data_IF_277488396260
#
_entry.id   IF_277488396260
#
_cell.length_a   1.000
_cell.length_b   1.000
_cell.length_c   1.000
_cell.angle_alpha   90.00
_cell.angle_beta   90.00
_cell.angle_gamma   90.00
#
_symmetry.space_group_name_H-M   'P 1'
#
loop_
_entity.id
_entity.type
_entity.pdbx_description
1 polymer ?
#
# COMPACT_ATOMS: atom_id res chain seq x y z
N UNK A 1 -32.09 -13.54 5.11
CA UNK A 1 -31.30 -14.23 4.45
C UNK A 1 -30.20 -14.31 4.02
N UNK A 2 -28.87 -14.16 5.04
CA UNK A 2 -27.81 -13.53 4.77
C UNK A 2 -26.54 -14.94 4.25
N UNK A 3 -26.75 -15.49 3.26
CA UNK A 3 -25.91 -16.29 3.03
C UNK A 3 -24.28 -15.90 2.99
N UNK A 4 -23.62 -16.52 3.97
CA UNK A 4 -22.16 -15.98 4.27
C UNK A 4 -21.41 -16.81 3.42
N UNK A 5 -20.89 -16.03 2.12
CA UNK A 5 -20.45 -16.54 1.17
C UNK A 5 -19.35 -16.18 1.19
N UNK A 6 -18.66 -16.97 2.07
CA UNK A 6 -17.50 -17.26 2.27
C UNK A 6 -16.18 -17.18 1.39
N UNK A 7 -15.70 -15.88 0.59
CA UNK A 7 -15.18 -15.54 -0.61
C UNK A 7 -13.25 -16.07 -0.61
N UNK A 8 -12.87 -16.69 -1.45
CA UNK A 8 -11.67 -16.82 -1.50
C UNK A 8 -10.79 -15.31 -1.92
N UNK A 9 -9.51 -15.55 -1.04
CA UNK A 9 -8.58 -14.62 -1.10
C UNK A 9 -7.76 -13.89 -2.82
N UNK A 10 -8.11 -15.24 -3.69
CA UNK A 10 -8.27 -14.75 -5.16
C UNK A 10 -9.31 -14.11 -5.56
N UNK A 11 -10.66 -14.08 -5.40
CA UNK A 11 -11.62 -13.96 -6.00
C UNK A 11 -11.68 -12.57 -5.57
N UNK A 12 -11.68 -12.37 -4.47
CA UNK A 12 -12.01 -11.00 -3.75
C UNK A 12 -10.60 -9.88 -4.36
N UNK A 13 -9.50 -10.59 -4.48
CA UNK A 13 -8.00 -9.82 -5.20
C UNK A 13 -8.38 -9.00 -6.58
N UNK A 14 -9.57 -9.90 -7.59
CA UNK A 14 -10.26 -10.29 -8.44
C UNK A 14 -11.02 -8.76 -9.15
N UNK A 15 -11.89 -9.49 -7.82
CA UNK A 15 -13.17 -8.20 -8.04
C UNK A 15 -12.62 -6.72 -7.16
N UNK A 16 -11.62 -6.45 -6.50
CA UNK A 16 -10.85 -5.43 -6.47
C UNK A 16 -9.68 -4.64 -6.75
N UNK A 17 -9.99 -5.66 -8.49
CA UNK A 17 -8.42 -5.40 -9.17
C UNK A 17 -7.05 -5.08 -8.58
N UNK A 18 -6.63 -5.92 -7.59
CA UNK A 18 -5.28 -5.96 -6.52
C UNK A 18 -4.64 -7.39 -6.92
N UNK A 19 -3.33 -6.85 -6.72
CA UNK A 19 -2.62 -8.26 -6.24
C UNK A 19 -3.15 -9.25 -5.07
N UNK A 20 -3.19 -10.50 -5.07
CA UNK A 20 -2.85 -11.32 -3.86
C UNK A 20 -1.68 -10.78 -2.80
N UNK A 21 -0.50 -10.82 -2.92
CA UNK A 21 -0.14 -10.04 -1.78
C UNK A 21 -0.20 -8.50 -1.48
N UNK A 22 -0.91 -7.38 -2.26
CA UNK A 22 -1.70 -6.39 -1.81
C UNK A 22 -3.06 -6.52 -0.94
N UNK A 23 -3.62 -7.47 -1.37
CA UNK A 23 -4.70 -8.18 0.02
C UNK A 23 -4.24 -8.64 1.71
N UNK A 24 -3.34 -9.22 1.02
CA UNK A 24 -2.61 -10.04 2.04
C UNK A 24 -1.83 -9.09 3.07
N UNK A 25 -1.34 -8.29 2.85
CA UNK A 25 -0.96 -6.77 3.23
C UNK A 25 -1.67 -6.06 4.15
N UNK A 26 -3.17 -5.82 3.06
CA UNK A 26 -4.06 -4.92 3.75
C UNK A 26 -5.22 -5.55 4.77
N UNK A 27 -5.00 -7.07 4.69
CA UNK A 27 -5.73 -7.42 5.98
C UNK A 27 -4.92 -7.92 6.92
N UNK A 28 -3.68 -7.42 6.57
CA UNK A 28 -2.54 -7.57 8.13
C UNK A 28 -2.69 -5.75 8.58
N UNK A 29 -3.37 -4.77 7.99
CA UNK A 29 -3.29 -3.77 8.54
C UNK A 29 -4.65 -3.35 8.97
N UNK A 30 -5.35 -3.32 8.11
CA UNK A 30 -7.05 -3.50 8.42
C UNK A 30 -7.80 -4.42 9.38
N UNK A 31 -6.74 -5.78 9.87
CA UNK A 31 -7.57 -6.58 10.72
C UNK A 31 -8.40 -6.56 11.50
N UNK A 32 -8.08 -5.01 12.37
CA UNK A 32 -9.45 -4.60 13.48
C UNK A 32 -10.59 -4.23 12.43
N UNK A 33 -10.38 -4.22 11.35
CA UNK A 33 -11.97 -3.48 10.87
C UNK A 33 -12.36 -4.88 10.35
N UNK A 34 -11.58 -5.85 9.99
CA UNK A 34 -12.01 -7.13 9.15
C UNK A 34 -12.72 -8.31 9.92
N UNK A 35 -13.72 -9.04 9.49
CA UNK A 35 -13.71 -10.09 10.23
C UNK A 35 -13.24 -11.40 10.76
N UNK A 36 -13.37 -11.93 11.40
CA UNK A 36 -12.34 -12.89 12.50
C UNK A 36 -11.97 -13.79 11.40
N UNK A 37 -12.65 -14.26 9.95
CA UNK A 37 -12.03 -15.12 9.36
C UNK A 37 -10.89 -14.73 8.14
N UNK A 38 -11.54 -13.55 8.20
CA UNK A 38 -10.36 -12.73 6.96
C UNK A 38 -8.68 -12.18 8.17
N UNK A 39 -8.97 -12.49 9.14
CA UNK A 39 -8.04 -11.74 10.44
C UNK A 39 -7.25 -13.19 10.97
N UNK A 40 -5.76 -13.23 10.12
CA UNK A 40 -5.03 -14.14 10.56
C UNK A 40 -5.37 -15.43 10.61
N UNK A 41 -4.59 -16.63 9.73
CA UNK A 41 -4.75 -17.98 10.02
C UNK A 41 -4.18 -18.33 11.94
N UNK A 42 -5.12 -18.69 12.61
CA UNK A 42 -4.40 -18.64 13.70
C UNK A 42 -3.03 -20.35 13.66
N UNK A 43 -2.17 -19.45 14.13
CA UNK A 43 -0.98 -20.62 14.44
C UNK A 43 -0.73 -20.96 15.44
N UNK A 44 -1.92 -21.40 16.33
CA UNK A 44 -1.90 -22.20 17.17
C UNK A 44 -2.82 -23.22 17.45
N UNK A 45 -2.18 -24.51 16.83
CA UNK A 45 -3.75 -26.16 16.89
C UNK A 45 -4.22 -26.17 15.79
N UNK A 46 -4.05 -27.31 15.51
CA UNK A 46 -4.69 -28.00 14.75
C UNK A 46 -5.39 -27.99 12.98
N UNK A 47 -5.43 -26.44 12.58
CA UNK A 47 -5.31 -26.37 11.35
C UNK A 47 -4.17 -25.09 10.91
N UNK A 48 -3.15 -25.67 10.32
CA UNK A 48 -2.12 -24.48 10.09
C UNK A 48 -2.14 -24.81 8.85
N UNK A 49 -3.23 -24.67 8.56
CA UNK A 49 -3.84 -24.43 6.72
C UNK A 49 -5.11 -23.32 6.43
N UNK A 50 -5.17 -23.17 7.30
CA UNK A 50 -7.45 -22.63 7.20
C UNK A 50 -6.88 -20.93 5.92
N UNK A 51 -7.59 -21.22 5.04
CA UNK A 51 -7.39 -20.15 4.02
C UNK A 51 -8.04 -18.58 4.42
N UNK A 52 -7.46 -17.72 4.61
CA UNK A 52 -7.93 -16.29 4.78
C UNK A 52 -9.74 -16.13 3.88
N UNK A 53 -10.55 -16.17 4.83
CA UNK A 53 -12.17 -16.25 3.66
C UNK A 53 -12.84 -14.95 4.27
N UNK A 54 -13.52 -14.08 3.31
CA UNK A 54 -13.68 -12.57 3.09
C UNK A 54 -14.88 -12.68 2.98
N UNK A 55 -15.60 -12.01 4.33
CA UNK A 55 -17.50 -12.34 3.98
C UNK A 55 -17.75 -10.52 3.08
N UNK A 56 -19.23 -10.76 2.77
CA UNK A 56 -19.51 -9.48 1.72
C UNK A 56 -19.14 -8.20 2.66
N UNK A 57 -18.97 -8.37 3.84
CA UNK A 57 -18.64 -6.96 4.76
C UNK A 57 -17.13 -6.59 4.66
N UNK A 58 -16.27 -7.58 4.59
CA UNK A 58 -14.97 -7.44 4.15
C UNK A 58 -14.67 -7.05 2.90
N UNK A 59 -15.39 -7.25 2.35
CA UNK A 59 -15.21 -6.96 0.48
C UNK A 59 -15.73 -5.50 0.45
N UNK A 60 -16.49 -5.20 1.19
CA UNK A 60 -17.07 -3.91 1.21
C UNK A 60 -15.98 -2.70 1.72
N UNK A 61 -15.48 -3.02 3.02
CA UNK A 61 -14.24 -2.13 3.62
C UNK A 61 -13.31 -2.07 3.08
N UNK A 62 -12.89 -3.64 2.20
CA UNK A 62 -11.83 -3.14 1.44
C UNK A 62 -11.87 -2.68 0.03
N UNK A 63 -13.24 -2.46 -0.52
CA UNK A 63 -13.47 -1.31 -1.33
C UNK A 63 -13.23 -0.03 -1.05
N UNK A 64 -13.72 0.08 0.57
CA UNK A 64 -13.54 1.35 1.20
C UNK A 64 -12.62 2.02 1.03
N UNK A 65 -11.20 0.83 1.72
CA UNK A 65 -9.99 1.33 1.33
C UNK A 65 -9.21 1.46 0.29
N UNK A 66 -9.82 0.90 -0.92
CA UNK A 66 -9.18 1.21 -2.23
C UNK A 66 -9.14 2.40 -2.73
N UNK A 67 -10.78 2.86 -2.01
CA UNK A 67 -11.37 3.66 -3.00
C UNK A 67 -10.40 5.28 -1.76
N UNK A 68 -10.46 4.90 -0.83
CA UNK A 68 -9.83 5.87 0.26
C UNK A 68 -8.12 5.86 0.10
N UNK A 69 -7.27 5.11 -0.47
CA UNK A 69 -5.89 4.83 -1.07
C UNK A 69 -5.39 5.46 -2.42
N UNK A 70 -6.70 5.50 -3.62
CA UNK A 70 -7.19 6.13 -4.46
C UNK A 70 -7.52 7.79 -4.55
N UNK A 71 -7.31 7.85 -3.51
CA UNK A 71 -7.54 9.92 -3.44
C UNK A 71 -6.45 9.95 -2.33
N UNK A 72 -5.64 9.15 -2.33
CA UNK A 72 -4.28 9.46 -2.15
C UNK A 72 -3.89 9.83 -0.74
N UNK A 73 -5.12 9.06 -0.33
CA UNK A 73 -4.64 8.50 1.88
C UNK A 73 -3.45 7.91 2.12
N UNK A 74 -2.93 8.21 3.57
CA UNK A 74 -1.61 7.38 4.08
C UNK A 74 -2.93 6.71 4.74
N UNK A 75 -2.41 4.90 4.87
CA UNK A 75 -2.62 4.07 5.56
C UNK A 75 -3.20 3.97 6.72
N UNK A 76 -2.57 4.85 7.31
CA UNK A 76 -2.85 5.56 9.03
C UNK A 76 -4.40 6.59 9.06
N UNK A 77 -4.21 7.32 7.64
CA UNK A 77 -5.54 8.45 7.54
C UNK A 77 -6.58 7.57 6.79
N UNK A 78 -6.42 6.49 6.24
CA UNK A 78 -7.80 5.21 6.13
C UNK A 78 -7.71 4.77 7.25
N UNK A 79 -6.84 4.21 8.10
CA UNK A 79 -7.36 3.89 9.77
C UNK A 79 -8.12 5.16 10.43
N UNK A 80 -7.69 5.71 10.41
CA UNK A 80 -8.80 6.97 11.12
C UNK A 80 -9.94 7.25 10.36
N UNK A 81 -10.01 7.61 9.10
CA UNK A 81 -11.34 7.68 8.28
C UNK A 81 -12.17 6.66 8.63
N UNK A 82 -12.04 5.19 8.95
CA UNK A 82 -12.93 4.25 8.99
C UNK A 82 -13.33 4.00 10.69
N UNK A 83 -12.55 4.21 11.70
CA UNK A 83 -12.57 4.71 12.89
C UNK A 83 -13.93 5.45 12.91
N UNK A 84 -13.83 6.81 12.12
CA UNK A 84 -14.89 7.61 12.28
C UNK A 84 -16.15 7.63 11.67
N UNK A 85 -16.09 6.47 10.88
CA UNK A 85 -16.83 6.16 10.29
C UNK A 85 -17.91 5.02 11.09
N UNK A 86 -17.38 3.81 11.57
CA UNK A 86 -17.79 3.10 12.54
C UNK A 86 -18.09 3.66 13.44
N UNK A 87 -17.47 4.80 14.66
CA UNK A 87 -18.64 5.54 15.32
C UNK A 87 -19.60 6.20 14.96
N UNK A 88 -19.75 7.17 13.65
CA UNK A 88 -21.13 8.17 12.98
C UNK A 88 -21.93 7.06 13.00
N UNK A 89 -22.30 5.52 12.34
CA UNK A 89 -23.00 5.05 12.40
C UNK A 89 -23.24 4.19 13.73
N UNK A 90 -23.10 4.92 14.47
CA UNK A 90 -23.71 3.54 15.70
C UNK A 90 -24.19 4.61 16.81
N UNK A 91 -23.79 6.55 16.42
CA UNK A 91 -24.95 7.77 16.73
C UNK A 91 -25.71 7.59 15.73
N UNK A 92 -26.17 7.35 14.87
CA UNK A 92 -27.35 7.32 14.20
C UNK A 92 -28.05 6.44 14.30
N UNK A 93 -27.50 5.19 14.51
CA UNK A 93 -28.42 4.05 15.05
C UNK A 93 -28.99 4.19 16.27
N UNK A 94 -28.70 4.87 17.09
CA UNK A 94 -29.05 5.37 18.66
C UNK A 94 -29.90 6.49 18.68
N UNK A 95 -29.92 7.42 17.68
CA UNK A 95 -30.81 8.58 17.34
C UNK A 95 -32.31 8.14 16.75
N UNK A 96 -32.35 6.74 16.16
CA UNK A 96 -33.14 6.28 15.71
C UNK A 96 -34.61 5.65 16.56
N UNK A 97 -33.73 5.13 17.51
CA UNK A 97 -34.82 4.39 18.71
C UNK A 97 -35.49 5.67 19.66
N UNK A 98 -35.05 6.88 19.78
CA UNK A 98 -35.42 7.71 21.13
C UNK A 98 -36.25 8.42 20.84
N UNK A 99 -36.85 8.42 19.57
CA UNK A 99 -38.02 9.65 19.25
C UNK A 99 -38.86 9.17 19.10
N UNK A 100 -39.68 9.25 20.95
CA UNK A 100 -40.73 9.48 21.14
C UNK A 100 -41.66 10.88 21.17
N UNK A 101 -42.70 11.35 20.49
CA UNK A 101 -42.92 12.51 20.86
C UNK A 101 -43.48 13.62 21.72
N UNK A 102 -42.60 14.43 22.53
CA UNK A 102 -43.31 15.03 23.58
C UNK A 102 -44.13 16.15 23.08
N UNK A 103 -45.55 16.30 22.75
CA UNK A 103 -46.61 17.83 22.80
C UNK A 103 -46.73 18.45 24.31
N UNK A 104 -45.93 19.49 24.34
CA UNK A 104 -47.35 20.38 25.05
C UNK A 104 -46.59 21.94 24.82
N UNK A 105 -47.57 22.89 24.87
CA UNK A 105 -47.46 24.24 23.70
C UNK A 105 -47.32 25.42 24.79
N UNK A 106 -46.26 26.29 23.70
CA UNK A 106 -46.68 28.13 23.86
C UNK A 106 -47.08 28.66 25.21
N UNK A 107 -45.69 29.85 24.99
CA UNK A 107 -45.85 30.93 26.26
C UNK A 107 -45.05 31.93 25.23
N UNK A 108 -45.62 33.01 25.09
CA UNK A 108 -45.97 34.33 24.75
C UNK A 108 -44.46 35.28 24.33
N UNK A 109 -44.15 35.76 23.56
CA UNK A 109 -43.50 36.93 22.93
C UNK A 109 -42.58 38.35 24.19
N UNK A 110 -41.63 38.55 23.62
CA UNK A 110 -41.19 40.17 24.06
C UNK A 110 -40.12 40.26 22.68
N UNK A 111 -40.71 41.51 22.00
CA UNK A 111 -39.66 42.59 21.48
C UNK A 111 -38.08 42.03 21.54
N UNK A 112 -37.22 42.47 19.72
CA UNK A 112 -35.98 43.09 19.83
C UNK A 112 -35.16 42.09 19.61
N UNK A 113 -34.72 41.22 19.38
CA UNK A 113 -34.01 39.88 18.33
C UNK A 113 -34.12 39.83 17.26
N UNK A 114 -33.08 40.05 16.18
CA UNK A 114 -32.40 39.47 15.58
C UNK A 114 -32.58 38.05 15.71
N UNK A 115 -33.76 37.14 15.46
CA UNK A 115 -33.52 35.90 16.16
C UNK A 115 -32.73 34.52 16.10
N UNK A 116 -32.96 33.96 17.04
CA UNK A 116 -31.68 32.60 17.51
C UNK A 116 -30.92 32.15 16.16
N UNK A 117 -32.13 31.97 15.11
CA UNK A 117 -31.89 31.48 13.90
C UNK A 117 -31.24 32.26 13.03
N UNK A 118 -30.91 33.57 12.92
CA UNK A 118 -30.12 34.50 11.94
C UNK A 118 -28.71 33.86 12.85
N UNK A 119 -28.50 34.00 14.01
CA UNK A 119 -27.38 34.34 14.56
C UNK A 119 -26.69 32.67 14.52
N UNK A 120 -27.40 31.68 14.43
CA UNK A 120 -27.07 30.12 14.76
C UNK A 120 -26.48 30.24 12.78
N UNK A 121 -27.31 30.59 11.69
CA UNK A 121 -26.80 30.47 10.50
C UNK A 121 -25.90 31.71 10.00
N UNK A 122 -25.50 32.87 11.19
CA UNK A 122 -24.12 33.50 10.28
C UNK A 122 -23.19 32.82 10.87
N UNK A 123 -23.25 32.04 12.03
CA UNK A 123 -22.15 31.13 12.97
C UNK A 123 -22.13 29.98 11.98
N UNK A 124 -22.94 29.37 11.68
CA UNK A 124 -22.81 28.04 10.45
C UNK A 124 -22.48 28.68 9.15
N UNK A 125 -22.37 30.15 8.13
CA UNK A 125 -21.78 30.88 7.30
C UNK A 125 -20.04 31.30 7.82
N UNK A 126 -19.83 31.34 8.64
CA UNK A 126 -18.73 31.23 9.58
C UNK A 126 -17.58 29.96 9.12
N UNK A 127 -18.20 28.92 10.15
CA UNK A 127 -17.84 28.01 10.18
C UNK A 127 -17.31 27.00 8.29
N UNK A 128 -18.56 27.62 7.40
CA UNK A 128 -18.48 27.02 6.29
C UNK A 128 -17.35 27.87 5.32
N UNK A 129 -16.81 29.15 5.24
CA UNK A 129 -16.33 29.74 5.16
C UNK A 129 -14.92 29.35 6.01
N UNK A 130 -14.54 29.28 7.10
CA UNK A 130 -13.70 28.56 7.61
C UNK A 130 -12.98 27.14 7.18
N UNK A 131 -14.43 26.55 7.09
CA UNK A 131 -13.90 24.88 6.98
C UNK A 131 -13.34 24.87 5.19
N UNK A 132 -13.94 25.93 4.08
CA UNK A 132 -13.48 25.99 2.81
C UNK A 132 -12.28 26.80 2.86
N UNK A 133 -11.87 27.46 3.62
CA UNK A 133 -10.20 28.09 3.66
C UNK A 133 -9.46 27.49 3.97
N UNK A 134 -9.45 26.22 4.96
CA UNK A 134 -8.91 25.08 5.27
C UNK A 134 -8.77 24.10 4.49
N UNK A 135 -10.03 23.40 3.60
CA UNK A 135 -9.60 22.89 2.32
C UNK A 135 -9.00 22.99 1.76
N UNK A 136 -9.31 24.12 0.88
CA UNK A 136 -8.31 25.45 0.33
C UNK A 136 -6.78 25.41 -0.04
N UNK A 137 -6.34 25.29 1.64
CA UNK A 137 -4.94 25.04 2.00
C UNK A 137 -4.72 23.89 1.88
N UNK A 138 -5.37 22.71 2.40
CA UNK A 138 -4.77 21.41 3.01
C UNK A 138 -4.34 20.96 1.34
N UNK A 139 -5.87 21.51 0.13
CA UNK A 139 -5.70 21.20 -1.25
C UNK A 139 -3.89 21.39 -2.13
N UNK A 140 -3.85 23.08 -1.82
CA UNK A 140 -2.72 23.34 -2.08
C UNK A 140 -1.60 22.84 -1.51
N UNK A 141 -1.31 22.79 0.05
CA UNK A 141 -0.37 21.95 0.02
C UNK A 141 0.08 20.53 -0.06
N UNK A 142 -1.13 19.73 -0.27
CA UNK A 142 -1.01 18.46 -0.96
C UNK A 142 -0.73 18.53 -2.18
N UNK A 143 -1.21 19.74 -3.45
CA UNK A 143 -0.35 19.82 -4.60
C UNK A 143 1.19 20.13 -4.68
N UNK A 144 1.53 20.57 -3.55
CA UNK A 144 3.39 21.29 -3.55
C UNK A 144 3.58 19.85 -3.31
N UNK A 145 3.52 19.27 -2.78
CA UNK A 145 3.76 18.17 -1.52
C UNK A 145 4.15 16.97 -2.99
N UNK A 146 2.78 16.55 -3.25
CA UNK A 146 2.90 16.01 -4.71
C UNK A 146 4.07 16.44 -6.16
N UNK A 147 4.66 17.45 -5.94
CA UNK A 147 5.14 18.27 -6.89
C UNK A 147 6.54 17.48 -6.28
N UNK A 148 7.16 17.95 -5.19
CA UNK A 148 8.19 17.89 -4.72
C UNK A 148 8.75 16.01 -5.08
N UNK A 149 7.40 15.03 -4.46
CA UNK A 149 7.65 14.01 -4.45
C UNK A 149 7.76 13.49 -5.75
N UNK A 150 6.95 14.22 -6.84
CA UNK A 150 7.02 13.46 -8.16
C UNK A 150 8.58 13.94 -8.73
N UNK A 151 9.23 15.10 -8.05
CA UNK A 151 10.29 15.12 -8.72
C UNK A 151 11.42 14.60 -8.15
N UNK A 152 11.27 13.72 -6.63
CA UNK A 152 11.84 12.76 -5.81
C UNK A 152 12.30 12.26 -6.67
N UNK A 153 11.15 11.56 -7.00
CA UNK A 153 11.03 9.96 -7.95
C UNK A 153 11.71 10.18 -8.83
N UNK A 154 11.59 11.22 -9.92
CA UNK A 154 12.48 11.19 -11.07
C UNK A 154 14.01 11.36 -10.61
N UNK A 155 14.25 12.74 -9.85
CA UNK A 155 15.71 12.48 -9.94
C UNK A 155 16.38 11.03 -9.01
N UNK A 156 14.83 10.27 -8.08
CA UNK A 156 15.87 8.42 -7.48
C UNK A 156 15.66 7.38 -8.58
N UNK A 157 14.92 7.89 -9.60
CA UNK A 157 15.11 7.12 -11.05
C UNK A 157 16.26 7.03 -11.53
N UNK A 158 16.49 8.80 -12.17
CA UNK A 158 17.70 8.73 -12.44
C UNK A 158 18.93 8.46 -11.97
N UNK A 159 18.94 8.47 -10.87
CA UNK A 159 19.84 8.20 -10.03
C UNK A 159 20.23 6.48 -9.92
N UNK A 160 18.99 5.88 -9.46
CA UNK A 160 18.85 4.27 -10.11
C UNK A 160 19.57 3.67 -10.97
N UNK A 161 18.82 4.39 -12.82
CA UNK A 161 19.54 4.02 -13.60
C UNK A 161 21.25 4.02 -13.50
N UNK A 162 21.60 4.93 -13.01
CA UNK A 162 23.04 5.56 -13.05
C UNK A 162 23.65 4.52 -11.92
N UNK A 163 23.17 3.71 -10.96
CA UNK A 163 23.68 2.85 -10.58
C UNK A 163 23.65 1.44 -10.73
N UNK A 164 22.46 0.89 -11.58
CA UNK A 164 22.56 -0.25 -12.42
C UNK A 164 23.70 -0.17 -13.24
N UNK A 165 23.87 1.30 -14.11
CA UNK A 165 25.35 0.76 -15.24
C UNK A 165 26.81 1.06 -14.43
N UNK A 166 26.47 1.61 -13.01
CA UNK A 166 27.55 1.58 -12.41
C UNK A 166 27.78 0.19 -11.95
N UNK A 167 26.94 -0.62 -11.47
CA UNK A 167 27.26 -2.11 -10.92
C UNK A 167 27.38 -3.46 -12.29
N UNK A 168 26.86 -2.54 -13.30
CA UNK A 168 27.15 -3.64 -14.89
C UNK A 168 28.72 -3.57 -15.48
N UNK A 169 28.99 -1.90 -15.38
CA UNK A 169 30.55 -1.72 -16.04
C UNK A 169 31.09 -2.77 -14.39
N UNK A 170 31.13 -2.23 -13.00
CA UNK A 170 31.93 -3.18 -12.04
C UNK A 170 32.11 -5.15 -12.13
N UNK A 171 30.28 -5.28 -12.34
CA UNK A 171 30.55 -6.39 -13.01
C UNK A 171 31.38 -7.09 -14.15
N UNK A 172 31.35 -6.34 -15.27
CA UNK A 172 32.38 -6.30 -16.48
C UNK A 172 33.63 -6.45 -16.14
N UNK A 173 34.05 -5.62 -15.17
CA UNK A 173 35.87 -5.00 -14.52
C UNK A 173 35.96 -6.67 -13.94
N UNK A 174 35.39 -7.10 -13.07
CA UNK A 174 35.41 -8.09 -12.24
C UNK A 174 35.06 -9.38 -13.16
N UNK A 175 34.40 -9.70 -13.85
CA UNK A 175 35.00 -10.27 -15.28
C UNK A 175 35.74 -10.75 -16.22
N UNK A 176 36.54 -9.42 -15.97
CA UNK A 176 37.66 -9.19 -17.07
C UNK A 176 38.59 -9.50 -16.33
N UNK A 177 38.93 -9.48 -15.09
CA UNK A 177 40.07 -9.55 -14.08
C UNK A 177 40.13 -10.94 -14.05
N UNK A 178 38.87 -12.04 -13.84
CA UNK A 178 38.53 -13.26 -13.55
C UNK A 178 39.22 -13.75 -14.53
N UNK A 179 39.20 -13.56 -15.73
CA UNK A 179 39.24 -14.16 -17.21
C UNK A 179 40.97 -13.83 -17.25
N UNK A 180 41.48 -12.93 -16.49
CA UNK A 180 43.26 -12.67 -16.61
C UNK A 180 43.81 -13.38 -16.08
N UNK A 181 43.10 -13.68 -14.86
CA UNK A 181 43.56 -14.59 -13.96
C UNK A 181 43.22 -16.20 -14.09
N UNK A 182 42.28 -16.27 -14.62
CA UNK A 182 42.44 -17.75 -15.06
C UNK A 182 42.92 -17.96 -16.68
N UNK A 183 43.37 -17.17 -17.31
CA UNK A 183 44.06 -17.27 -18.35
C UNK A 183 45.84 -17.90 -18.18
N UNK A 184 46.02 -19.21 -18.70
CA UNK A 184 47.05 -19.52 -18.63
C UNK A 184 48.43 -18.41 -19.10
N UNK A 185 49.26 -18.00 -18.41
CA UNK A 185 50.58 -17.40 -19.15
C UNK A 185 51.15 -17.53 -19.83
N UNK A 186 50.95 -17.21 -21.37
CA UNK A 186 51.21 -16.97 -22.64
C UNK A 186 53.10 -18.05 -22.72
N UNK A 187 53.74 -17.94 -21.84
CA UNK A 187 55.23 -18.70 -21.45
C UNK A 187 54.68 -19.94 -21.11
N UNK A 188 53.85 -20.16 -20.08
CA UNK A 188 53.56 -22.06 -20.19
C UNK A 188 52.41 -22.56 -20.96
N UNK A 189 51.83 -21.51 -21.82
CA UNK A 189 51.70 -22.73 -23.02
C UNK A 189 52.96 -22.32 -23.96
N UNK A 190 53.31 -21.74 -24.16
CA UNK A 190 54.73 -21.94 -25.16
C UNK A 190 54.95 -23.37 -24.90
N UNK A 191 55.83 -23.08 -23.56
CA UNK A 191 56.36 -24.64 -23.25
C UNK A 191 56.22 -25.68 -22.92
N UNK A 192 54.23 -25.64 -22.70
CA UNK A 192 53.33 -26.98 -23.22
C UNK A 192 54.10 -26.89 -24.58
N UNK A 193 53.80 -26.61 -25.30
CA UNK A 193 53.95 -26.78 -27.06
C UNK A 193 54.89 -26.97 -27.59
N UNK A 194 56.03 -26.62 -26.78
CA UNK A 194 57.53 -27.02 -27.18
C UNK A 194 57.85 -28.30 -26.62
N UNK A 195 57.32 -28.59 -25.57
CA UNK A 195 57.42 -29.56 -25.11
C UNK A 195 56.71 -31.49 -25.81
N UNK A 196 55.53 -30.58 -26.12
CA UNK A 196 54.90 -32.12 -26.70
C UNK A 196 55.61 -31.95 -27.93
N UNK A 197 56.18 -30.74 -28.65
CA UNK A 197 57.00 -30.95 -30.00
C UNK A 197 58.16 -32.16 -29.62
N UNK A 198 58.69 -31.92 -28.56
CA UNK A 198 60.09 -32.72 -28.03
C UNK A 198 59.56 -33.98 -28.17
N UNK A 199 58.32 -34.40 -27.33
CA UNK A 199 58.23 -35.83 -26.89
C UNK A 199 58.16 -36.49 -28.49
N UNK A 200 57.17 -36.18 -29.40
CA UNK A 200 56.76 -36.63 -30.79
C UNK A 200 58.16 -37.45 -31.65
N UNK A 201 59.34 -36.78 -30.66
CA UNK A 201 61.03 -36.91 -31.80
C UNK A 201 61.62 -37.99 -30.96
N UNK A 202 61.00 -38.71 -30.01
CA UNK A 202 61.49 -39.66 -29.04
C UNK A 202 61.25 -40.90 -28.82
N UNK A 203 61.01 -41.70 -30.15
CA UNK A 203 60.97 -43.20 -29.81
C UNK A 203 61.30 -44.23 -31.02
N UNK A 204 63.02 -44.04 -31.08
CA UNK A 204 63.32 -45.16 -32.14
C UNK A 204 62.57 -46.68 -32.02
N UNK A 205 61.70 -47.42 -32.68
CA UNK A 205 61.45 -48.40 -32.75
C UNK A 205 62.66 -49.28 -33.00
N UNK A 206 63.59 -49.90 -32.17
CA UNK A 206 64.56 -51.02 -32.12
C UNK A 206 63.48 -52.15 -32.57
N UNK A 207 63.72 -52.84 -33.91
CA UNK A 207 63.47 -54.04 -33.68
C UNK A 207 64.27 -55.58 -33.90
#
# INVERSE_FOLDING_TARGET
>A
MTDAELRQPGEVARKLDISTSTLRRWAKEFHPYLSKTAGKPDATGAMAGAHRRYTTEDVQILSRVKALLDEGLTYDQVIHRLSREARGIREETRQRDEAYPIVAPETEMEAGAVGPSLVVVADALRNINENQQALQNSLQVNRNLLGVLIQDNFNLKEENTKLRDRLLKLEQTMNQLRQEKEAPPVSQVQLKELQSRKGCLGTPTTR
#
